data_IF_494577692350
#
_entry.id   IF_494577692350
#
_cell.length_a   1.000
_cell.length_b   1.000
_cell.length_c   1.000
_cell.angle_alpha   90.00
_cell.angle_beta   90.00
_cell.angle_gamma   90.00
#
_symmetry.space_group_name_H-M   'P 1'
#
loop_
_entity.id
_entity.type
_entity.pdbx_description
1 polymer ?
#
# COMPACT_ATOMS: atom_id res chain seq x y z
N UNK A 1 -13.62 26.84 -12.40
CA UNK A 1 -12.11 26.85 -11.90
C UNK A 1 -12.49 25.56 -11.01
N UNK A 2 -13.36 25.35 -9.97
CA UNK A 2 -13.44 24.56 -9.55
C UNK A 2 -13.89 22.96 -10.27
N UNK A 3 -14.76 23.07 -11.18
CA UNK A 3 -15.33 21.81 -11.48
C UNK A 3 -14.00 21.35 -12.38
N UNK A 4 -13.21 22.13 -13.01
CA UNK A 4 -11.87 21.54 -13.85
C UNK A 4 -11.13 20.70 -12.55
N UNK A 5 -10.43 21.03 -11.59
CA UNK A 5 -10.23 20.35 -10.26
C UNK A 5 -11.01 19.07 -9.81
N UNK A 6 -12.28 19.11 -9.75
CA UNK A 6 -13.37 18.18 -9.23
C UNK A 6 -13.04 16.72 -10.65
N UNK A 7 -13.07 17.34 -11.80
CA UNK A 7 -12.93 16.25 -12.80
C UNK A 7 -11.53 15.82 -13.26
N UNK A 8 -10.32 16.18 -12.69
CA UNK A 8 -8.95 15.79 -13.02
C UNK A 8 -9.17 14.64 -11.69
N UNK A 9 -9.53 15.34 -10.37
CA UNK A 9 -9.36 14.41 -9.76
C UNK A 9 -10.09 13.01 -9.56
N UNK A 10 -11.50 13.42 -10.29
CA UNK A 10 -12.45 11.84 -10.88
C UNK A 10 -11.73 10.89 -11.71
N UNK A 11 -10.82 11.89 -12.57
CA UNK A 11 -10.58 10.90 -13.44
C UNK A 11 -8.95 10.23 -12.95
N UNK A 12 -8.32 10.94 -12.02
CA UNK A 12 -7.20 10.30 -11.63
C UNK A 12 -7.59 8.63 -10.80
N UNK A 13 -8.52 9.19 -9.99
CA UNK A 13 -9.37 7.73 -9.25
C UNK A 13 -9.79 7.16 -10.18
N UNK A 14 -10.48 7.12 -11.48
CA UNK A 14 -10.94 6.03 -12.19
C UNK A 14 -9.74 5.82 -12.45
N UNK A 15 -8.58 6.21 -13.22
CA UNK A 15 -7.38 5.33 -13.34
C UNK A 15 -6.97 4.92 -13.02
N UNK A 16 -6.79 5.16 -11.71
CA UNK A 16 -6.08 4.41 -10.12
C UNK A 16 -6.77 3.19 -10.03
N UNK A 17 -7.37 3.36 -10.19
CA UNK A 17 -8.64 1.33 -9.78
C UNK A 17 -9.11 1.23 -10.82
N UNK A 18 -8.56 1.47 -11.93
CA UNK A 18 -8.51 0.65 -13.17
C UNK A 18 -7.10 0.12 -13.19
N UNK A 19 -5.90 0.65 -13.08
CA UNK A 19 -4.92 -0.05 -13.20
C UNK A 19 -4.79 -1.38 -12.11
N UNK A 20 -5.67 -0.78 -10.99
CA UNK A 20 -5.06 -1.74 -9.80
C UNK A 20 -5.99 -2.86 -10.07
N UNK A 21 -7.65 -2.84 -10.29
CA UNK A 21 -8.60 -3.77 -11.04
C UNK A 21 -7.58 -5.11 -12.20
N UNK A 22 -7.04 -3.73 -13.10
CA UNK A 22 -6.66 -5.22 -14.17
C UNK A 22 -5.57 -5.38 -13.97
N UNK A 23 -4.78 -4.77 -13.01
CA UNK A 23 -3.46 -5.91 -12.95
C UNK A 23 -3.72 -7.13 -12.09
N UNK A 24 -4.86 -6.65 -11.34
CA UNK A 24 -5.15 -8.14 -10.12
C UNK A 24 -5.52 -8.88 -10.84
N UNK A 25 -7.17 -8.47 -12.21
CA UNK A 25 -7.42 -9.94 -13.04
C UNK A 25 -5.99 -10.13 -13.66
N UNK A 26 -5.02 -9.74 -13.86
CA UNK A 26 -4.01 -10.55 -14.42
C UNK A 26 -3.40 -11.39 -13.60
N UNK A 27 -3.63 -11.68 -12.27
CA UNK A 27 -3.13 -12.65 -11.36
C UNK A 27 -2.03 -11.86 -11.05
N UNK A 28 -0.86 -13.38 -10.32
CA UNK A 28 0.35 -13.13 -10.05
C UNK A 28 1.48 -12.24 -10.98
N UNK A 29 0.90 -12.26 -12.60
CA UNK A 29 1.99 -11.35 -13.29
C UNK A 29 1.44 -9.84 -13.22
N UNK A 30 0.56 -9.53 -12.88
CA UNK A 30 -0.48 -8.27 -13.06
C UNK A 30 0.31 -7.62 -11.40
N UNK A 31 -0.01 -8.16 -10.19
CA UNK A 31 0.35 -8.13 -8.92
C UNK A 31 2.14 -7.89 -9.25
N UNK A 32 2.65 -8.83 -9.95
CA UNK A 32 4.46 -8.55 -9.91
C UNK A 32 4.71 -6.82 -10.51
N UNK A 33 3.57 -6.93 -11.31
CA UNK A 33 3.80 -5.60 -12.29
C UNK A 33 2.95 -4.26 -11.13
N UNK A 34 1.96 -4.60 -10.43
CA UNK A 34 1.74 -3.56 -9.61
C UNK A 34 2.84 -3.14 -8.13
N UNK A 35 3.41 -4.02 -7.72
CA UNK A 35 4.50 -4.73 -7.31
C UNK A 35 5.46 -3.63 -7.50
N UNK A 36 6.06 -3.53 -8.63
CA UNK A 36 7.51 -3.01 -9.81
C UNK A 36 6.79 -1.77 -9.42
N UNK A 37 5.52 -0.96 -9.56
CA UNK A 37 5.18 0.18 -9.66
C UNK A 37 5.07 1.14 -8.95
N UNK A 38 4.62 0.52 -7.57
CA UNK A 38 4.15 1.02 -6.46
C UNK A 38 6.12 0.80 -5.79
N UNK A 39 6.25 0.11 -5.58
CA UNK A 39 7.98 -0.20 -4.81
C UNK A 39 8.76 1.09 -5.51
N UNK A 40 8.49 1.39 -6.90
CA UNK A 40 9.49 2.92 -7.49
C UNK A 40 8.48 4.32 -7.15
N UNK A 41 7.39 4.46 -7.44
CA UNK A 41 6.81 5.33 -6.69
C UNK A 41 7.04 5.86 -5.19
N UNK A 42 6.81 4.65 -4.84
CA UNK A 42 6.82 5.40 -2.88
C UNK A 42 7.95 5.18 -2.40
N UNK A 43 9.06 4.50 -3.18
CA UNK A 43 10.49 5.16 -3.16
C UNK A 43 11.31 6.71 -3.36
N UNK A 44 10.72 6.85 -4.51
CA UNK A 44 10.93 7.91 -4.76
C UNK A 44 9.89 9.12 -3.49
N UNK A 45 9.03 8.93 -3.01
CA UNK A 45 7.90 9.81 -2.62
C UNK A 45 8.68 9.66 -1.16
N UNK A 46 8.87 8.13 -0.54
CA UNK A 46 9.72 7.92 0.52
C UNK A 46 11.09 8.61 0.47
N UNK A 47 11.70 9.33 -0.10
CA UNK A 47 13.00 9.59 0.07
C UNK A 47 12.93 11.00 -0.36
N UNK A 48 12.30 11.59 -1.25
CA UNK A 48 11.62 13.05 -0.87
C UNK A 48 11.36 13.90 0.26
N UNK A 49 10.31 13.08 1.24
CA UNK A 49 10.07 13.51 2.51
C UNK A 49 11.23 12.84 3.67
N UNK A 50 12.01 11.89 2.88
CA UNK A 50 12.95 12.14 4.58
C UNK A 50 14.21 12.62 4.49
N UNK A 51 14.82 12.59 3.38
CA UNK A 51 16.12 13.50 2.84
C UNK A 51 15.73 14.96 2.58
N UNK A 52 14.90 14.84 1.80
CA UNK A 52 14.82 16.38 0.84
C UNK A 52 15.39 16.42 -0.26
N UNK A 53 15.16 17.23 -1.09
CA UNK A 53 15.49 16.85 -2.41
C UNK A 53 17.11 17.32 -2.46
N UNK A 54 17.88 17.59 -1.75
CA UNK A 54 19.37 17.57 -1.70
C UNK A 54 20.06 16.61 -1.67
N UNK A 55 20.84 16.60 -2.39
CA UNK A 55 22.29 15.51 -2.45
C UNK A 55 22.61 14.13 -2.47
N UNK A 56 21.23 13.15 -2.24
CA UNK A 56 21.24 12.03 -3.06
C UNK A 56 21.73 11.58 -4.26
N UNK A 57 22.91 11.60 -4.71
CA UNK A 57 22.99 10.93 -6.04
C UNK A 57 22.01 9.92 -7.23
N UNK A 58 21.69 10.18 -7.81
CA UNK A 58 20.86 8.80 -8.95
C UNK A 58 21.39 7.86 -8.27
N UNK A 59 22.24 7.57 -8.12
CA UNK A 59 22.95 5.91 -7.72
C UNK A 59 22.33 5.44 -6.54
N UNK A 60 22.69 6.31 -5.61
CA UNK A 60 21.62 6.04 -4.31
C UNK A 60 20.32 5.75 -4.28
N UNK A 61 19.75 6.55 -5.41
CA UNK A 61 17.85 6.50 -5.18
C UNK A 61 17.73 5.30 -6.41
N UNK A 62 18.75 4.73 -6.79
CA UNK A 62 18.42 3.82 -7.87
C UNK A 62 18.58 1.91 -7.02
N UNK A 63 19.83 2.21 -5.90
CA UNK A 63 19.97 1.03 -5.49
C UNK A 63 18.91 0.77 -4.85
N UNK A 64 18.09 1.96 -3.53
CA UNK A 64 17.28 1.88 -2.96
C UNK A 64 15.81 0.90 -3.42
N UNK A 65 15.58 1.53 -4.87
CA UNK A 65 14.37 1.56 -5.66
C UNK A 65 14.89 -0.25 -6.03
N UNK A 66 16.47 -0.59 -6.35
CA UNK A 66 15.96 -2.06 -6.85
C UNK A 66 16.16 -2.82 -5.38
N UNK A 67 16.50 -2.34 -4.39
CA UNK A 67 16.67 -2.85 -2.97
C UNK A 67 14.83 -3.11 -2.91
N UNK A 68 13.82 -2.20 -2.69
CA UNK A 68 12.25 -2.24 -2.62
C UNK A 68 11.90 -3.49 -3.90
N UNK A 69 12.04 -3.17 -5.07
CA UNK A 69 11.61 -4.03 -5.87
C UNK A 69 12.05 -5.43 -5.43
N UNK A 70 13.33 -5.74 -5.19
CA UNK A 70 13.88 -7.41 -5.05
C UNK A 70 13.19 -7.91 -3.90
N UNK A 71 12.94 -6.89 -3.12
CA UNK A 71 12.48 -7.20 -1.54
C UNK A 71 11.05 -7.89 -1.80
N UNK A 72 10.59 -7.02 -2.77
CA UNK A 72 8.55 -7.13 -3.16
C UNK A 72 8.65 -8.12 -3.72
N UNK A 73 9.84 -8.53 -5.15
CA UNK A 73 9.52 -9.24 -5.82
C UNK A 73 10.38 -10.73 -5.13
N UNK A 74 10.34 -11.09 -4.33
CA UNK A 74 10.90 -12.38 -3.68
C UNK A 74 10.36 -13.38 -3.67
N UNK A 75 8.83 -13.52 -3.64
CA UNK A 75 7.92 -14.18 -4.07
C UNK A 75 7.47 -14.76 -5.52
N UNK A 76 8.06 -14.21 -6.16
CA UNK A 76 8.38 -13.78 -7.73
C UNK A 76 8.78 -15.23 -8.34
N UNK A 77 9.89 -15.20 -7.11
CA UNK A 77 10.98 -16.35 -7.30
C UNK A 77 12.50 -15.58 -7.63
N UNK A 78 12.29 -13.98 -7.71
CA UNK A 78 13.61 -13.63 -7.20
C UNK A 78 14.22 -14.04 -6.04
N UNK A 79 15.51 -14.44 -6.12
CA UNK A 79 16.09 -14.83 -4.82
C UNK A 79 16.25 -13.39 -3.73
N UNK A 80 15.99 -13.83 -2.56
CA UNK A 80 16.62 -12.80 -1.60
C UNK A 80 17.95 -12.17 -1.65
N UNK A 81 18.63 -13.41 -1.59
CA UNK A 81 19.93 -12.79 -2.47
C UNK A 81 20.22 -11.69 -3.06
N UNK A 82 19.46 -11.01 -4.08
CA UNK A 82 19.34 -9.81 -4.46
C UNK A 82 19.23 -9.17 -4.20
N UNK A 83 18.13 -9.16 -3.09
CA UNK A 83 18.07 -8.07 -2.51
C UNK A 83 18.88 -7.66 -1.00
N UNK A 84 19.47 -8.74 -0.58
CA UNK A 84 20.92 -8.70 -0.09
C UNK A 84 22.35 -8.04 -0.93
N UNK A 85 22.45 -8.51 -1.55
CA UNK A 85 23.45 -7.94 -2.84
C UNK A 85 22.86 -6.11 -3.27
N UNK A 86 21.38 -5.96 -3.06
CA UNK A 86 21.06 -4.49 -3.33
C UNK A 86 21.47 -3.31 -2.19
N UNK A 87 21.09 -4.36 -0.67
CA UNK A 87 21.78 -3.98 0.33
C UNK A 87 23.57 -3.67 0.42
N UNK A 88 24.03 -4.72 0.07
CA UNK A 88 25.65 -4.44 0.57
C UNK A 88 25.89 -3.54 -0.96
N UNK A 89 25.58 -3.07 -2.21
CA UNK A 89 25.35 -2.27 -2.90
C UNK A 89 25.46 -0.86 -2.18
N UNK A 90 24.20 -0.75 -1.51
CA UNK A 90 23.55 0.48 -0.82
C UNK A 90 24.80 0.71 0.34
N UNK A 91 25.40 0.08 0.91
CA UNK A 91 26.68 -0.07 2.18
C UNK A 91 28.00 1.00 1.43
N UNK A 92 28.10 -0.10 0.22
CA UNK A 92 29.38 0.35 -0.83
C UNK A 92 29.57 1.94 -0.62
N UNK A 93 27.76 2.21 -1.76
CA UNK A 93 27.87 3.69 -1.92
C UNK A 93 28.15 5.05 -1.10
N UNK A 94 27.27 3.45 0.17
CA UNK A 94 27.51 4.83 1.51
C UNK A 94 28.94 5.36 1.45
N UNK A 95 29.71 4.38 1.43
CA UNK A 95 31.27 4.52 1.68
C UNK A 95 31.84 5.79 0.99
N UNK A 96 31.53 5.94 -0.61
CA UNK A 96 31.94 6.88 -1.78
C UNK A 96 30.77 8.02 -1.66
N UNK A 97 29.79 8.26 -0.65
CA UNK A 97 29.60 9.66 -0.51
C UNK A 97 30.25 10.30 0.87
N UNK A 98 30.49 11.45 0.70
CA UNK A 98 30.87 12.71 1.47
C UNK A 98 30.14 13.22 2.58
N UNK A 99 29.22 12.34 2.62
CA UNK A 99 28.07 13.20 3.36
C UNK A 99 28.45 13.09 5.09
N UNK A 100 28.44 14.04 5.91
CA UNK A 100 28.54 13.93 7.57
C UNK A 100 27.61 13.14 8.39
N UNK A 101 26.19 12.68 7.57
CA UNK A 101 25.47 12.10 8.29
C UNK A 101 25.32 10.59 7.58
N UNK A 102 26.00 10.19 7.25
CA UNK A 102 26.08 8.61 6.90
C UNK A 102 25.54 7.57 7.20
N UNK A 103 25.05 7.43 8.63
CA UNK A 103 24.60 6.41 9.17
C UNK A 103 23.20 6.77 9.48
N UNK A 104 22.56 7.82 9.20
CA UNK A 104 21.39 8.65 9.44
C UNK A 104 20.86 7.95 7.53
N UNK A 105 21.31 8.48 6.50
CA UNK A 105 21.01 8.09 5.19
C UNK A 105 20.74 6.60 4.97
N UNK A 106 21.68 5.63 5.74
CA UNK A 106 21.46 4.19 5.56
C UNK A 106 20.36 3.83 6.05
N UNK A 107 20.33 4.40 7.73
CA UNK A 107 18.89 3.97 8.42
C UNK A 107 17.45 4.43 7.51
N UNK A 108 17.35 5.52 6.95
CA UNK A 108 16.55 5.97 6.10
C UNK A 108 16.07 4.78 4.29
N UNK A 109 17.84 4.32 4.27
CA UNK A 109 17.21 3.60 3.00
C UNK A 109 16.92 2.13 3.75
N UNK A 110 17.15 1.45 4.78
CA UNK A 110 17.09 0.12 5.18
C UNK A 110 15.47 0.54 5.55
N UNK A 111 15.07 1.25 6.49
CA UNK A 111 13.81 1.74 6.74
C UNK A 111 12.88 1.91 5.50
N UNK A 112 13.19 2.29 4.63
CA UNK A 112 11.97 2.22 3.32
C UNK A 112 12.09 1.30 2.65
N UNK A 113 13.41 0.24 2.45
CA UNK A 113 13.34 -0.78 1.97
C UNK A 113 11.89 -2.09 2.89
N UNK A 114 12.18 -1.87 4.02
CA UNK A 114 11.54 -2.69 4.92
C UNK A 114 10.17 -2.15 5.09
N UNK A 115 9.50 -1.02 5.47
CA UNK A 115 8.56 0.18 5.39
C UNK A 115 7.76 -0.66 4.07
N UNK A 116 8.40 -0.14 2.91
CA UNK A 116 7.42 -0.44 1.56
C UNK A 116 7.92 -1.61 1.14
N UNK A 117 9.01 -2.19 1.40
CA UNK A 117 9.10 -3.65 0.27
C UNK A 117 8.58 -4.71 0.77
N UNK A 118 8.38 -4.64 2.38
CA UNK A 118 7.64 -5.74 3.08
C UNK A 118 6.28 -5.97 2.51
N UNK A 119 5.66 -4.65 2.54
CA UNK A 119 4.05 -4.74 2.41
C UNK A 119 4.23 -5.05 1.07
N UNK A 120 4.41 -4.77 -0.09
CA UNK A 120 4.47 -5.25 -1.18
C UNK A 120 4.66 -6.90 -1.56
N UNK A 121 6.30 -7.78 -1.45
CA UNK A 121 6.25 -8.98 -0.93
C UNK A 121 4.87 -9.51 0.09
N UNK A 122 4.50 -9.29 1.00
CA UNK A 122 3.36 -9.78 1.72
C UNK A 122 1.77 -10.32 0.64
N UNK A 123 1.83 -8.66 -0.07
CA UNK A 123 1.03 -8.26 -1.31
C UNK A 123 1.10 -9.39 -2.09
N UNK A 124 2.12 -9.52 -2.72
CA UNK A 124 2.39 -10.85 -4.00
C UNK A 124 2.15 -12.08 -3.30
N UNK A 125 3.19 -12.10 -2.10
CA UNK A 125 2.55 -13.68 -1.96
C UNK A 125 1.65 -13.82 -1.50
N UNK A 126 0.60 -13.04 -1.00
CA UNK A 126 -0.87 -13.62 -1.02
C UNK A 126 -1.81 -14.16 -2.15
N UNK A 127 -1.06 -13.68 -3.46
CA UNK A 127 -1.19 -14.17 -5.05
C UNK A 127 -0.51 -15.58 -4.91
N UNK A 128 1.09 -15.40 -5.05
CA UNK A 128 1.77 -16.96 -5.56
C UNK A 128 1.60 -17.71 -4.66
N UNK A 129 1.72 -17.70 -3.41
CA UNK A 129 1.94 -18.94 -2.20
C UNK A 129 0.53 -19.08 -1.99
N UNK A 130 -0.05 -18.16 -1.88
CA UNK A 130 -1.79 -18.55 -1.66
C UNK A 130 -2.78 -18.96 -2.44
N UNK A 131 -2.27 -18.59 -3.46
CA UNK A 131 -3.16 -18.45 -4.69
C UNK A 131 -4.58 -18.04 -4.87
N UNK A 132 -4.02 -16.83 -4.39
CA UNK A 132 -5.64 -16.14 -4.06
C UNK A 132 -5.86 -14.41 -4.29
N UNK A 133 -5.19 -14.57 -6.21
CA UNK A 133 -5.18 -12.96 -6.19
C UNK A 133 -6.24 -12.27 -5.81
N UNK A 134 -7.53 -12.56 -6.08
CA UNK A 134 -8.88 -11.67 -6.13
C UNK A 134 -9.00 -11.34 -4.50
N UNK A 135 -8.31 -11.99 -3.43
CA UNK A 135 -8.29 -11.07 -1.94
C UNK A 135 -8.02 -9.76 -2.10
N UNK A 136 -6.65 -9.93 -2.45
CA UNK A 136 -6.00 -8.30 -2.41
C UNK A 136 -6.98 -7.72 -3.37
N UNK A 137 -8.27 -7.89 -4.45
CA UNK A 137 -9.10 -7.42 -4.78
C UNK A 137 -10.29 -6.79 -3.31
N UNK A 138 -10.72 -7.78 -2.78
CA UNK A 138 -11.60 -7.51 -1.42
C UNK A 138 -10.55 -6.71 -0.81
N UNK A 139 -9.58 -7.07 -0.52
CA UNK A 139 -8.79 -5.64 0.78
C UNK A 139 -8.95 -4.25 -0.33
N UNK A 140 -8.48 -3.97 -1.22
CA UNK A 140 -8.91 -2.89 -1.79
C UNK A 140 -10.26 -2.23 -1.58
N UNK A 141 -11.11 -3.19 -2.20
CA UNK A 141 -12.16 -2.64 -1.58
C UNK A 141 -12.71 -2.64 -0.44
N UNK A 142 -12.41 -3.12 0.84
CA UNK A 142 -12.76 -3.04 1.67
C UNK A 142 -11.73 -1.36 2.44
N UNK A 143 -10.77 -1.18 1.39
CA UNK A 143 -10.16 -0.14 2.16
C UNK A 143 -10.84 1.08 1.70
N UNK A 144 -10.91 1.41 0.00
CA UNK A 144 -12.12 1.94 -0.51
C UNK A 144 -13.68 2.35 0.14
N UNK A 145 -14.21 1.32 0.67
CA UNK A 145 -15.60 1.48 1.12
C UNK A 145 -15.09 2.12 2.94
N UNK A 146 -14.15 1.60 3.28
CA UNK A 146 -13.93 2.39 4.92
C UNK A 146 -13.77 3.68 4.60
N UNK A 147 -13.11 4.48 3.62
CA UNK A 147 -12.89 5.92 3.04
C UNK A 147 -14.24 6.39 2.90
N UNK A 148 -14.82 5.66 1.84
CA UNK A 148 -16.01 6.38 1.43
C UNK A 148 -17.69 6.30 2.78
N UNK A 149 -17.10 5.24 3.64
CA UNK A 149 -18.07 5.18 4.78
C UNK A 149 -17.90 6.04 5.94
N UNK A 150 -16.15 6.30 6.37
CA UNK A 150 -15.70 7.12 6.89
C UNK A 150 -16.21 8.57 6.48
N UNK A 151 -15.61 8.97 5.44
CA UNK A 151 -16.34 10.15 4.91
C UNK A 151 -17.46 10.69 5.08
N UNK A 152 -18.56 9.60 4.47
CA UNK A 152 -19.98 10.12 4.48
C UNK A 152 -20.25 10.57 5.85
N UNK A 153 -19.84 9.23 7.20
CA UNK A 153 -20.34 9.71 8.18
C UNK A 153 -19.90 10.18 9.09
N UNK A 154 -18.61 10.87 8.45
CA UNK A 154 -17.43 12.06 9.50
C UNK A 154 -17.90 13.42 9.21
N UNK A 155 -18.77 13.24 7.67
CA UNK A 155 -19.19 14.61 7.37
C UNK A 155 -20.52 15.22 7.64
N UNK A 156 -21.15 13.81 7.92
CA UNK A 156 -22.59 14.30 8.21
C UNK A 156 -22.96 14.21 9.64
N UNK A 157 -22.07 13.81 10.74
CA UNK A 157 -22.37 13.30 12.27
C UNK A 157 -21.07 13.51 12.84
N UNK A 158 -19.59 13.97 12.35
CA UNK A 158 -18.86 13.95 12.48
C UNK A 158 -18.82 15.07 13.88
N UNK A 159 -18.35 14.94 15.14
CA UNK A 159 -18.34 15.77 16.11
C UNK A 159 -16.90 15.80 17.30
N UNK A 160 -16.71 14.52 17.26
CA UNK A 160 -15.30 14.07 18.17
C UNK A 160 -14.24 13.60 17.05
N UNK A 161 -13.33 14.26 17.19
CA UNK A 161 -11.88 14.19 16.44
C UNK A 161 -11.23 13.21 17.09
N UNK A 162 -10.78 12.67 15.96
CA UNK A 162 -10.21 11.12 16.50
C UNK A 162 -8.44 11.92 17.07
N UNK A 163 -8.06 12.34 16.54
CA UNK A 163 -6.22 12.80 16.70
C UNK A 163 -6.26 14.03 15.98
N UNK A 164 -6.90 15.37 17.07
CA UNK A 164 -6.77 16.85 15.95
C UNK A 164 -4.94 17.30 15.68
N UNK A 165 -4.16 17.07 16.39
CA UNK A 165 -2.67 16.51 15.81
C UNK A 165 -2.43 16.24 14.97
N UNK A 166 -2.69 15.07 14.34
CA UNK A 166 -1.91 14.53 13.38
C UNK A 166 -2.78 14.86 12.13
N UNK A 167 -4.64 14.33 12.25
CA UNK A 167 -5.44 14.36 11.32
C UNK A 167 -6.89 15.28 11.80
N UNK A 168 -7.02 16.59 11.67
CA UNK A 168 -7.93 17.74 12.32
C UNK A 168 -9.54 17.28 11.14
N UNK A 169 -9.08 16.27 10.39
CA UNK A 169 -10.57 16.15 9.29
C UNK A 169 -11.02 14.62 10.14
N UNK A 170 -10.40 14.05 10.53
CA UNK A 170 -10.94 12.39 11.46
C UNK A 170 -11.74 12.28 12.18
N UNK A 171 -12.50 11.98 12.45
CA UNK A 171 -13.52 11.99 13.31
C UNK A 171 -13.97 10.16 14.20
N UNK A 172 -14.55 10.09 14.96
CA UNK A 172 -14.34 8.94 15.47
C UNK A 172 -16.20 8.37 15.07
N UNK A 173 -17.01 9.28 14.72
CA UNK A 173 -18.28 8.98 13.87
C UNK A 173 -17.51 8.27 12.54
N UNK A 174 -16.66 9.29 11.85
CA UNK A 174 -16.15 8.86 10.58
C UNK A 174 -15.66 7.45 10.60
N UNK A 175 -14.63 7.14 12.38
CA UNK A 175 -14.52 5.81 11.71
C UNK A 175 -15.15 4.75 12.10
N UNK A 176 -16.09 4.76 12.88
CA UNK A 176 -17.29 3.71 13.33
C UNK A 176 -18.21 3.56 12.18
N UNK A 177 -18.28 4.71 11.32
CA UNK A 177 -18.55 4.87 10.15
C UNK A 177 -18.18 3.86 9.63
N UNK A 178 -16.64 4.09 8.53
CA UNK A 178 -16.19 2.97 8.13
C UNK A 178 -16.05 1.74 8.29
N UNK A 179 -15.92 1.51 9.38
CA UNK A 179 -16.29 0.15 10.45
C UNK A 179 -17.66 -0.63 9.89
N UNK A 180 -18.90 0.05 9.71
CA UNK A 180 -19.80 -0.51 9.79
C UNK A 180 -20.32 -0.74 7.93
N UNK A 181 -19.77 0.20 7.18
CA UNK A 181 -19.66 0.01 5.92
C UNK A 181 -18.73 -1.38 5.73
N UNK A 182 -17.98 -1.70 5.79
CA UNK A 182 -16.79 -2.76 5.69
C UNK A 182 -17.38 -4.16 6.74
N UNK A 183 -18.11 -3.56 7.87
CA UNK A 183 -18.49 -4.89 8.11
C UNK A 183 -19.98 -5.25 7.26
N UNK A 184 -20.80 -4.59 6.80
CA UNK A 184 -21.49 -4.97 6.00
C UNK A 184 -21.62 -5.53 4.64
N UNK A 185 -20.73 -4.73 4.02
CA UNK A 185 -20.21 -5.80 2.58
C UNK A 185 -19.41 -6.71 2.82
N UNK A 186 -18.78 -7.21 4.16
CA UNK A 186 -17.93 -8.52 4.57
C UNK A 186 -19.33 -9.44 4.31
N UNK A 187 -20.07 -9.01 4.39
CA UNK A 187 -21.83 -10.07 4.62
C UNK A 187 -22.02 -10.48 3.04
N UNK A 188 -21.97 -9.26 2.22
CA UNK A 188 -22.34 -9.84 0.78
C UNK A 188 -21.06 -10.44 -0.05
N UNK A 189 -19.91 -10.33 0.66
CA UNK A 189 -19.05 -10.35 -0.11
C UNK A 189 -18.66 -12.36 0.36
N UNK A 190 -19.18 -12.34 1.49
CA UNK A 190 -19.01 -13.86 1.92
C UNK A 190 -20.04 -14.72 1.60
N UNK A 191 -21.31 -13.91 1.64
CA UNK A 191 -22.55 -14.48 0.73
C UNK A 191 -22.57 -14.91 -0.58
N UNK A 192 -22.53 -13.74 -1.40
CA UNK A 192 -22.86 -14.14 -2.45
C UNK A 192 -21.22 -14.05 -3.78
N UNK A 193 -20.36 -14.16 -3.65
CA UNK A 193 -18.83 -14.07 -3.95
C UNK A 193 -18.03 -14.89 -3.49
N UNK A 194 -17.82 -15.61 -2.36
CA UNK A 194 -17.02 -16.19 -1.76
C UNK A 194 -15.98 -17.29 -2.19
N UNK A 195 -16.64 -17.68 -3.35
CA UNK A 195 -15.60 -18.53 -4.67
C UNK A 195 -14.55 -17.67 -5.12
N UNK A 196 -15.35 -16.55 -5.69
CA UNK A 196 -14.50 -15.27 -6.23
C UNK A 196 -13.30 -14.82 -5.68
N UNK A 197 -13.25 -14.50 -4.42
CA UNK A 197 -12.34 -14.20 -3.56
C UNK A 197 -11.63 -15.46 -3.26
N UNK A 198 -11.75 -16.41 -3.40
CA UNK A 198 -10.95 -17.79 -2.96
C UNK A 198 -11.35 -17.92 -0.70
N UNK A 199 -11.76 -17.45 -0.34
CA UNK A 199 -11.85 -17.25 0.84
C UNK A 199 -13.33 -18.17 1.95
N UNK A 200 -13.90 -19.00 0.98
CA UNK A 200 -15.17 -19.51 0.87
C UNK A 200 -16.28 -18.48 1.96
N UNK A 201 -17.22 -19.53 2.70
CA UNK A 201 -18.72 -19.23 3.18
C UNK A 201 -18.03 -18.67 4.65
N UNK A 202 -17.25 -18.66 4.94
CA UNK A 202 -16.64 -18.31 6.85
C UNK A 202 -17.19 -16.83 6.91
N UNK A 203 -18.36 -16.36 7.28
CA UNK A 203 -19.03 -14.97 8.02
C UNK A 203 -17.35 -14.48 8.57
N UNK A 204 -16.95 -15.60 9.51
CA UNK A 204 -16.10 -15.16 10.54
C UNK A 204 -14.74 -14.33 10.34
N UNK A 205 -14.26 -15.64 8.70
CA UNK A 205 -13.34 -14.63 8.78
C UNK A 205 -13.23 -13.52 7.97
N UNK A 206 -14.27 -12.95 6.80
CA UNK A 206 -14.91 -11.86 6.21
C UNK A 206 -15.16 -10.65 7.33
N UNK A 207 -15.69 -10.76 8.27
CA UNK A 207 -15.96 -10.22 9.42
C UNK A 207 -14.14 -9.60 10.09
N UNK A 208 -13.31 -10.55 10.58
CA UNK A 208 -12.32 -10.49 10.42
C UNK A 208 -11.18 -9.57 9.77
N UNK A 209 -11.16 -9.65 8.36
CA UNK A 209 -10.50 -9.57 7.45
C UNK A 209 -11.18 -7.73 7.41
N UNK A 210 -12.40 -7.65 7.66
CA UNK A 210 -13.11 -6.34 7.24
C UNK A 210 -12.53 -5.46 8.61
N UNK A 211 -12.89 -6.21 9.40
CA UNK A 211 -12.07 -5.40 10.89
C UNK A 211 -10.66 -4.48 10.95
N UNK A 212 -9.77 -5.78 10.23
CA UNK A 212 -8.16 -5.91 10.64
C UNK A 212 -8.09 -4.15 9.15
N UNK A 213 -8.62 -4.57 8.20
CA UNK A 213 -8.88 -3.53 7.24
C UNK A 213 -8.93 -1.94 7.55
N UNK A 214 -10.26 -1.88 8.58
CA UNK A 214 -10.97 -0.97 8.89
C UNK A 214 -9.93 -0.26 9.90
N UNK A 215 -9.28 -1.06 11.02
CA UNK A 215 -8.98 -0.60 11.57
C UNK A 215 -7.34 0.33 11.15
N UNK A 216 -6.95 -0.62 10.48
CA UNK A 216 -5.32 -0.08 9.58
C UNK A 216 -5.39 0.87 8.25
N UNK A 217 -7.10 1.38 7.88
CA UNK A 217 -6.89 2.03 6.78
C UNK A 217 -7.21 3.31 7.55
#
# INVERSE_FOLDING_TARGET
>A
MEFKKILVRSLSGIIYIAIIVGCILLRSEGIAALTVLFGILATIEFTKITRGLHNHGLPVLLADIAGVVCLGLSFYGFPVLLWIACLLWRLVLELYTRDSDSLRNLSYSIMGQVYIGIPLCTMLGVSVFFGMPYLLLAIFMFIWLNDTGAFIVGCTFGRHKLFERISPKKSWEGFFGGLLFCLGFSVLFGQVWPGFFGMGHNIWIWFGLAFVVSVFA
#
